data_IF_300596689974
#
_entry.id   IF_300596689974
#
_cell.length_a   1.000
_cell.length_b   1.000
_cell.length_c   1.000
_cell.angle_alpha   90.00
_cell.angle_beta   90.00
_cell.angle_gamma   90.00
#
_symmetry.space_group_name_H-M   'P 1'
#
loop_
_entity.id
_entity.type
_entity.pdbx_description
1 polymer ?
#
# COMPACT_ATOMS: atom_id res chain seq x y z
N UNK A 1 -3.85 -23.29 -11.90
CA UNK A 1 -4.06 -21.71 -11.99
C UNK A 1 -3.04 -20.99 -12.52
N UNK A 2 -3.15 -20.40 -13.81
CA UNK A 2 -2.92 -20.41 -14.72
C UNK A 2 -2.42 -19.23 -14.70
N UNK A 3 -0.67 -18.56 -13.90
CA UNK A 3 -0.11 -17.37 -13.87
C UNK A 3 -0.65 -16.67 -15.26
N UNK A 4 -1.67 -15.99 -15.58
CA UNK A 4 -1.24 -15.13 -17.07
C UNK A 4 -1.00 -13.82 -16.51
N UNK A 5 0.22 -12.91 -17.12
CA UNK A 5 0.43 -11.96 -16.51
C UNK A 5 -0.53 -10.88 -16.27
N UNK A 6 -0.61 -10.05 -15.59
CA UNK A 6 -1.55 -9.12 -15.52
C UNK A 6 -1.20 -8.07 -16.05
N UNK A 7 -2.02 -7.19 -16.34
CA UNK A 7 -2.21 -6.58 -17.80
C UNK A 7 -1.95 -5.14 -16.94
N UNK A 8 -1.18 -4.28 -17.67
CA UNK A 8 -0.94 -2.80 -16.81
C UNK A 8 -2.08 -2.20 -16.30
N UNK A 9 -3.33 -2.15 -17.03
CA UNK A 9 -4.64 -1.61 -16.52
C UNK A 9 -5.02 -2.68 -15.24
N UNK A 10 -4.87 -4.09 -15.00
CA UNK A 10 -5.09 -4.33 -13.81
C UNK A 10 -4.07 -3.90 -12.53
N UNK A 11 -2.47 -3.83 -12.72
CA UNK A 11 -1.44 -3.11 -12.07
C UNK A 11 -2.18 -1.63 -11.50
N UNK A 12 -2.31 -0.79 -12.15
CA UNK A 12 -3.14 0.66 -12.26
C UNK A 12 -4.01 0.49 -11.22
N UNK A 13 -5.44 -0.89 -11.28
CA UNK A 13 -6.11 -0.43 -10.52
C UNK A 13 -5.69 -1.45 -9.07
N UNK A 14 -4.60 -2.04 -9.16
CA UNK A 14 -3.81 -2.40 -7.69
C UNK A 14 -3.22 -1.68 -7.14
N UNK A 15 -2.73 -0.68 -7.70
CA UNK A 15 -1.83 0.00 -6.98
C UNK A 15 -2.89 1.10 -6.23
N UNK A 16 -4.16 1.32 -6.51
CA UNK A 16 -4.91 2.63 -6.31
C UNK A 16 -5.56 1.61 -4.97
N UNK A 17 -5.70 0.47 -5.26
CA UNK A 17 -6.03 -0.27 -4.04
C UNK A 17 -5.61 -0.26 -3.04
N UNK A 18 -4.13 -0.46 -2.99
CA UNK A 18 -2.90 -0.66 -2.12
C UNK A 18 -2.94 0.30 -1.42
N UNK A 19 -2.93 1.91 -2.45
CA UNK A 19 -2.99 3.66 -1.83
C UNK A 19 -4.04 3.46 -0.69
N UNK A 20 -5.54 3.28 -0.89
CA UNK A 20 -6.35 3.03 -0.10
C UNK A 20 -6.18 2.21 1.27
N UNK A 21 -5.67 1.05 0.99
CA UNK A 21 -5.38 0.10 1.84
C UNK A 21 -4.61 0.63 2.99
N UNK A 22 -3.26 1.47 2.05
CA UNK A 22 -2.32 1.97 3.49
C UNK A 22 -3.16 3.44 3.82
N UNK A 23 -3.89 4.15 3.54
CA UNK A 23 -4.57 5.12 4.32
C UNK A 23 -5.29 4.65 5.13
N UNK A 24 -6.29 3.85 4.67
CA UNK A 24 -7.73 3.11 5.85
C UNK A 24 -6.97 2.31 7.06
N UNK A 25 -5.38 1.74 6.83
CA UNK A 25 -4.60 1.44 8.44
C UNK A 25 -4.14 2.38 8.61
N UNK A 26 -3.84 3.16 8.08
CA UNK A 26 -3.04 4.91 9.09
C UNK A 26 -4.69 5.02 10.04
N UNK A 27 -5.51 5.37 9.09
CA UNK A 27 -6.85 6.55 9.77
C UNK A 27 -7.35 5.41 10.92
N UNK A 28 -7.74 3.81 10.64
CA UNK A 28 -8.39 2.91 11.52
C UNK A 28 -7.34 2.46 12.62
N UNK A 29 -5.84 2.88 12.14
CA UNK A 29 -4.80 2.34 13.48
C UNK A 29 -4.82 3.79 14.60
N UNK A 30 -4.83 5.01 14.15
CA UNK A 30 -5.14 6.20 14.51
C UNK A 30 -5.98 6.64 15.54
N UNK A 31 -7.41 6.23 15.03
CA UNK A 31 -8.62 5.94 15.76
C UNK A 31 -8.70 5.12 16.94
N UNK A 32 -7.96 3.93 16.79
CA UNK A 32 -7.99 2.91 17.24
C UNK A 32 -7.16 3.40 19.25
N UNK A 33 -6.28 4.05 18.08
CA UNK A 33 -5.02 4.59 19.30
C UNK A 33 -5.94 5.70 20.05
N UNK A 34 -6.74 6.50 19.47
CA UNK A 34 -6.93 7.40 20.05
C UNK A 34 -8.21 7.44 21.18
N UNK A 35 -8.33 6.43 20.95
CA UNK A 35 -9.95 5.33 21.79
C UNK A 35 -9.28 5.30 22.98
N UNK A 36 -7.88 4.36 22.96
CA UNK A 36 -6.74 3.77 23.40
C UNK A 36 -5.96 4.77 24.35
N UNK A 37 -6.27 6.11 24.14
CA UNK A 37 -5.62 7.34 25.16
C UNK A 37 -3.80 6.54 24.45
N UNK A 38 -3.36 5.92 23.31
CA UNK A 38 -2.12 6.40 23.35
C UNK A 38 -1.62 7.35 22.49
N UNK A 39 -0.29 7.74 22.46
CA UNK A 39 0.23 8.85 21.91
C UNK A 39 0.13 8.92 20.07
N UNK A 40 0.16 9.72 19.35
CA UNK A 40 0.00 9.31 18.18
C UNK A 40 1.28 8.87 17.81
N UNK A 41 2.66 9.88 18.07
CA UNK A 41 3.92 9.42 18.01
C UNK A 41 4.51 7.64 17.94
N UNK A 42 4.10 7.22 19.27
CA UNK A 42 4.19 6.21 19.72
C UNK A 42 3.40 4.92 18.79
N UNK A 43 1.74 5.42 18.58
CA UNK A 43 1.35 4.33 17.67
C UNK A 43 2.08 4.52 16.33
N UNK A 44 2.27 5.74 15.23
CA UNK A 44 3.13 5.60 14.06
C UNK A 44 4.44 4.71 14.14
N UNK A 45 5.22 4.90 15.64
CA UNK A 45 6.20 4.32 15.50
C UNK A 45 6.21 2.36 15.10
N UNK A 46 5.17 2.25 16.01
CA UNK A 46 4.67 0.78 15.50
C UNK A 46 3.94 0.78 13.96
N UNK A 47 3.56 1.43 13.53
CA UNK A 47 3.41 1.48 12.05
C UNK A 47 4.09 1.69 11.15
N UNK A 48 5.21 2.51 11.17
CA UNK A 48 6.18 2.43 10.25
C UNK A 48 7.14 1.21 9.33
N UNK A 49 6.75 0.29 10.21
CA UNK A 49 7.88 -0.54 9.58
C UNK A 49 6.33 -1.37 8.63
N UNK A 50 5.11 -1.19 8.66
CA UNK A 50 4.35 -2.16 7.93
C UNK A 50 3.56 -1.20 6.93
N UNK A 51 4.04 -0.20 7.18
CA UNK A 51 3.92 1.40 6.31
C UNK A 51 4.88 1.21 4.99
N UNK A 52 6.14 0.85 5.74
CA UNK A 52 7.21 0.84 4.96
C UNK A 52 7.32 -0.45 3.65
N UNK A 53 6.46 -1.39 4.44
CA UNK A 53 6.76 -3.15 3.48
C UNK A 53 5.39 -2.61 2.43
N UNK A 54 4.41 -1.76 2.80
CA UNK A 54 3.23 -1.49 1.51
C UNK A 54 3.79 -0.50 0.57
N UNK A 55 4.90 0.46 1.17
CA UNK A 55 5.24 0.96 0.02
C UNK A 55 6.71 0.78 -0.52
N UNK A 56 7.27 -0.02 -0.34
CA UNK A 56 8.24 -0.85 -0.86
C UNK A 56 7.49 -2.06 -1.99
N UNK A 57 6.19 -2.74 -1.79
CA UNK A 57 5.66 -3.28 -2.29
C UNK A 57 4.74 -2.37 -3.88
N UNK A 58 4.23 -1.23 -3.26
CA UNK A 58 3.82 -0.11 -4.17
C UNK A 58 5.08 0.33 -5.38
N UNK A 59 6.44 0.48 -5.01
CA UNK A 59 7.56 0.66 -5.62
C UNK A 59 7.32 -0.35 -6.66
N UNK A 60 7.19 -1.59 -6.54
CA UNK A 60 7.77 -2.59 -7.36
C UNK A 60 6.19 -2.85 -8.30
N UNK A 61 5.20 -2.61 -7.66
CA UNK A 61 3.99 -2.88 -8.77
C UNK A 61 4.17 -1.64 -9.40
N UNK A 62 4.68 -0.43 -8.94
CA UNK A 62 4.79 0.53 -9.97
C UNK A 62 5.84 0.47 -11.49
N UNK A 63 6.58 0.07 -10.67
CA UNK A 63 8.04 -0.42 -12.07
C UNK A 63 7.55 -1.43 -12.79
N UNK A 64 6.75 -2.56 -12.54
CA UNK A 64 6.03 -3.74 -13.52
C UNK A 64 4.85 -2.90 -14.58
N UNK A 65 4.54 -1.81 -14.01
CA UNK A 65 3.42 -1.81 -14.48
C UNK A 65 3.88 -0.06 -15.47
N UNK A 66 5.11 0.50 -15.51
CA UNK A 66 6.11 0.86 -16.41
C UNK A 66 6.49 0.66 -16.97
N UNK A 67 6.90 -0.59 -16.88
CA UNK A 67 7.69 -1.75 -18.05
C UNK A 67 6.46 -2.07 -18.92
N UNK A 68 5.54 -2.35 -18.49
CA UNK A 68 4.29 -3.01 -19.57
C UNK A 68 3.62 -1.80 -20.49
N UNK A 69 4.09 -0.49 -19.61
CA UNK A 69 3.36 0.62 -20.51
C UNK A 69 4.30 1.27 -21.23
N UNK A 70 5.72 0.79 -21.11
CA UNK A 70 6.78 1.42 -22.27
C UNK A 70 7.06 -0.01 -22.84
N UNK A 71 6.18 -1.14 -22.99
CA UNK A 71 6.76 -2.04 -24.23
C UNK A 71 5.48 -2.20 -25.05
N UNK A 72 4.66 -1.20 -24.66
CA UNK A 72 2.95 -1.75 -25.41
C UNK A 72 3.20 0.01 -26.42
#
# INVERSE_FOLDING_TARGET
MADTPATAAELAELIVEFEKYRERLVDETLEAAKKAKLSKKATMAKLEPQLADIDAKLARIREQQANLTAQS
#
